data_IF_246031693891
#
_entry.id   IF_246031693891
#
_cell.length_a   1.000
_cell.length_b   1.000
_cell.length_c   1.000
_cell.angle_alpha   90.00
_cell.angle_beta   90.00
_cell.angle_gamma   90.00
#
_symmetry.space_group_name_H-M   'P 1'
#
loop_
_entity.id
_entity.type
_entity.pdbx_description
1 polymer ?
#
# COMPACT_ATOMS: atom_id res chain seq x y z
N UNK A 1 36.75 1.78 -13.02
CA UNK A 1 35.77 1.09 -12.02
C UNK A 1 35.68 1.83 -10.59
N UNK A 2 36.84 2.68 -10.56
CA UNK A 2 36.82 3.34 -9.28
C UNK A 2 36.09 4.78 -8.68
N UNK A 3 35.64 5.31 -10.19
CA UNK A 3 34.56 6.37 -9.70
C UNK A 3 33.73 5.93 -9.47
N UNK A 4 32.91 5.14 -10.04
CA UNK A 4 31.79 4.54 -10.13
C UNK A 4 31.16 3.89 -8.63
N UNK A 5 32.22 3.48 -8.13
CA UNK A 5 32.06 3.32 -6.61
C UNK A 5 31.75 4.49 -5.78
N UNK A 6 32.17 5.11 -5.66
CA UNK A 6 32.60 6.78 -5.29
C UNK A 6 30.65 7.63 -5.23
N UNK A 7 30.48 7.50 -6.82
CA UNK A 7 29.00 8.33 -7.20
C UNK A 7 28.31 7.21 -6.44
N UNK A 8 28.34 5.54 -5.72
CA UNK A 8 27.58 4.71 -5.30
C UNK A 8 27.50 5.25 -4.43
N UNK A 9 28.57 5.56 -3.52
CA UNK A 9 28.47 5.90 -2.19
C UNK A 9 27.76 7.00 -1.40
N UNK A 10 28.05 8.17 -2.73
CA UNK A 10 27.49 9.48 -2.12
C UNK A 10 25.52 9.15 -2.80
N UNK A 11 25.68 8.57 -3.73
CA UNK A 11 23.59 8.10 -4.07
C UNK A 11 23.71 7.86 -2.47
N UNK A 12 24.21 6.76 -2.27
CA UNK A 12 23.70 5.58 -0.87
C UNK A 12 23.34 6.75 0.77
N UNK A 13 24.57 8.12 0.46
CA UNK A 13 24.82 8.54 1.67
C UNK A 13 23.23 9.34 1.77
N UNK A 14 23.09 10.01 0.33
CA UNK A 14 22.05 10.85 -0.12
C UNK A 14 20.65 10.22 0.17
N UNK A 15 20.24 9.22 0.01
CA UNK A 15 19.71 8.00 0.55
C UNK A 15 18.86 7.99 1.90
N UNK A 16 20.11 7.78 2.72
CA UNK A 16 19.96 7.42 3.80
C UNK A 16 19.95 8.73 4.79
N UNK A 17 20.25 9.82 4.29
CA UNK A 17 20.15 11.21 4.94
C UNK A 17 18.37 11.76 4.65
N UNK A 18 17.86 11.08 3.74
CA UNK A 18 16.12 11.34 2.98
C UNK A 18 15.19 10.01 3.95
N UNK A 19 15.70 8.96 3.93
CA UNK A 19 14.77 7.92 4.43
C UNK A 19 15.57 7.22 5.90
N UNK A 20 16.64 7.54 6.65
CA UNK A 20 17.59 6.85 7.72
C UNK A 20 17.93 5.40 7.32
N UNK A 21 18.38 4.79 8.18
CA UNK A 21 18.62 3.56 7.93
C UNK A 21 17.62 2.56 7.98
N UNK A 22 17.80 1.30 7.06
CA UNK A 22 16.44 0.57 7.50
C UNK A 22 16.74 -0.32 8.69
N UNK A 23 15.80 -0.48 9.26
CA UNK A 23 16.02 -1.47 10.72
C UNK A 23 16.26 -2.65 10.17
N UNK A 24 16.92 -3.02 11.83
CA UNK A 24 17.59 -4.60 12.01
C UNK A 24 16.51 -5.69 11.02
N UNK A 25 16.76 -6.83 10.70
CA UNK A 25 15.98 -7.85 10.35
C UNK A 25 15.67 -8.66 11.58
N UNK A 26 14.14 -8.54 11.39
CA UNK A 26 13.14 -9.42 12.39
C UNK A 26 13.86 -10.55 12.65
N UNK A 27 14.10 -10.98 13.97
CA UNK A 27 14.66 -12.62 13.89
C UNK A 27 13.94 -13.92 13.38
N UNK A 28 14.58 -14.74 12.84
CA UNK A 28 13.41 -15.96 12.77
C UNK A 28 12.30 -16.60 13.49
N UNK A 29 12.87 -16.69 14.62
CA UNK A 29 11.89 -16.91 15.94
C UNK A 29 10.65 -16.00 15.95
N UNK A 30 10.95 -14.94 15.61
CA UNK A 30 9.65 -13.80 16.12
C UNK A 30 9.03 -13.30 15.03
N UNK A 31 9.10 -14.14 13.62
CA UNK A 31 8.20 -13.92 12.30
C UNK A 31 7.44 -14.98 12.26
N UNK A 32 6.25 -14.44 11.50
CA UNK A 32 5.00 -15.01 11.87
C UNK A 32 4.58 -15.68 10.39
N UNK A 33 4.07 -17.06 10.54
CA UNK A 33 3.83 -17.80 8.97
C UNK A 33 2.50 -16.18 8.29
N UNK A 34 2.23 -16.30 7.37
CA UNK A 34 1.31 -16.08 5.94
C UNK A 34 -0.16 -16.57 6.66
N UNK A 35 -0.76 -15.85 7.07
CA UNK A 35 -2.37 -16.30 7.52
C UNK A 35 -3.16 -15.83 6.34
N UNK A 36 -4.14 -16.95 6.21
CA UNK A 36 -5.57 -15.94 4.92
C UNK A 36 -5.97 -15.12 6.01
N UNK A 37 -5.81 -13.97 5.00
CA UNK A 37 -7.03 -12.72 5.28
C UNK A 37 -8.52 -13.56 6.02
N UNK A 38 -9.23 -13.00 7.11
CA UNK A 38 -10.52 -13.69 6.92
C UNK A 38 -11.57 -12.65 6.72
N UNK A 39 -12.42 -13.13 6.60
CA UNK A 39 -13.25 -12.08 5.57
C UNK A 39 -13.22 -10.80 6.05
N UNK A 40 -12.71 -10.07 5.28
CA UNK A 40 -12.57 -8.60 5.19
C UNK A 40 -14.64 -8.75 5.45
N UNK A 41 -15.17 -7.16 6.08
CA UNK A 41 -16.55 -7.27 6.21
C UNK A 41 -16.66 -6.67 4.85
N UNK A 42 -16.31 -6.67 4.00
CA UNK A 42 -17.10 -7.12 2.29
C UNK A 42 -17.26 -8.15 2.25
N UNK A 43 -17.42 -8.99 2.82
CA UNK A 43 -17.87 -10.21 2.48
C UNK A 43 -19.83 -9.80 2.24
N UNK A 44 -19.95 -8.87 3.24
CA UNK A 44 -21.11 -8.06 3.29
C UNK A 44 -21.56 -7.28 2.21
N UNK A 45 -20.45 -7.19 1.38
CA UNK A 45 -21.04 -6.45 0.38
C UNK A 45 -20.44 -7.11 -0.89
N UNK A 46 -21.46 -8.42 -1.19
CA UNK A 46 -21.53 -8.75 -2.63
C UNK A 46 -21.71 -7.72 -3.89
N UNK A 47 -20.39 -7.62 -4.49
CA UNK A 47 -20.92 -6.56 -5.49
C UNK A 47 -22.31 -6.98 -6.03
N UNK A 48 -23.46 -5.52 -6.18
CA UNK A 48 -24.73 -6.15 -6.60
C UNK A 48 -24.71 -4.97 -7.38
N UNK A 49 -24.27 -5.31 -8.97
CA UNK A 49 -24.87 -4.03 -10.25
C UNK A 49 -26.08 -3.52 -10.12
N UNK A 50 -27.00 -4.38 -9.74
CA UNK A 50 -28.62 -3.61 -9.63
C UNK A 50 -28.68 -2.37 -8.34
N UNK A 51 -28.08 -2.87 -7.71
CA UNK A 51 -28.37 -1.83 -6.11
C UNK A 51 -27.33 -1.06 -6.30
N UNK A 52 -25.96 -0.50 -7.07
CA UNK A 52 -25.47 0.12 -7.06
C UNK A 52 -26.18 1.78 -7.65
N UNK A 53 -27.21 1.31 -8.32
CA UNK A 53 -28.19 2.88 -8.88
C UNK A 53 -28.51 3.10 -7.54
N UNK A 54 -28.70 2.96 -6.57
CA UNK A 54 -29.18 3.64 -5.41
C UNK A 54 -28.24 4.33 -4.58
N UNK A 55 -27.46 4.82 -5.04
CA UNK A 55 -25.60 5.40 -4.74
C UNK A 55 -25.51 6.49 -5.24
N UNK A 56 -26.28 6.70 -6.44
CA UNK A 56 -26.29 8.33 -7.14
C UNK A 56 -26.90 9.20 -7.09
N UNK A 57 -27.46 9.24 -5.74
CA UNK A 57 -28.23 10.34 -5.25
C UNK A 57 -27.83 11.88 -5.78
N UNK A 58 -26.00 12.51 -5.79
CA UNK A 58 -25.57 13.09 -5.72
C UNK A 58 -25.76 13.86 -7.12
N UNK A 59 -24.97 12.82 -7.88
CA UNK A 59 -24.78 12.30 -9.73
C UNK A 59 -26.58 12.90 -10.03
N UNK A 60 -27.66 12.15 -9.68
CA UNK A 60 -29.15 12.45 -10.03
C UNK A 60 -29.24 14.43 -10.02
N UNK A 61 -29.03 14.34 -8.93
CA UNK A 61 -29.00 16.39 -8.39
C UNK A 61 -28.36 17.20 -9.08
N UNK A 62 -26.98 16.88 -8.95
CA UNK A 62 -25.99 17.21 -10.63
C UNK A 62 -26.77 17.42 -12.13
N UNK A 63 -27.21 16.77 -12.47
CA UNK A 63 -28.14 16.52 -13.44
C UNK A 63 -29.45 16.43 -13.68
N UNK A 64 -29.85 16.76 -12.56
CA UNK A 64 -31.39 17.89 -12.23
C UNK A 64 -32.35 16.29 -12.61
N UNK A 65 -32.28 15.34 -12.42
CA UNK A 65 -33.29 14.27 -12.66
C UNK A 65 -34.11 13.94 -11.49
#
# INVERSE_FOLDING_TARGET
>A
MENESAAGAEAAAARHARFGKLPERVHFHEMVEEKKAGPSGAEAVSYDPEGSWNHFSCLAWDLGL
#
